data_IF_038028205376
#
_entry.id   IF_038028205376
#
_cell.length_a   1.000
_cell.length_b   1.000
_cell.length_c   1.000
_cell.angle_alpha   90.00
_cell.angle_beta   90.00
_cell.angle_gamma   90.00
#
_symmetry.space_group_name_H-M   'P 1'
#
loop_
_entity.id
_entity.type
_entity.pdbx_description
1 polymer ?
#
# COMPACT_ATOMS: atom_id res chain seq x y z
N UNK A 1 -6.22 6.87 -4.87
CA UNK A 1 -6.77 6.80 -5.91
C UNK A 1 -5.96 7.41 -7.14
N UNK A 2 -5.49 8.28 -7.16
CA UNK A 2 -4.22 8.73 -8.13
C UNK A 2 -2.96 7.39 -8.27
N UNK A 3 -3.04 6.61 -7.31
CA UNK A 3 -1.77 5.44 -7.51
C UNK A 3 -2.64 4.19 -8.67
N UNK A 4 -3.88 4.32 -9.01
CA UNK A 4 -4.75 3.49 -10.39
C UNK A 4 -4.24 3.79 -11.67
N UNK A 5 -4.60 4.89 -11.76
CA UNK A 5 -4.37 5.65 -13.30
C UNK A 5 -2.97 5.59 -13.66
N UNK A 6 -1.89 5.61 -12.42
CA UNK A 6 -0.44 5.46 -13.07
C UNK A 6 -0.27 3.56 -12.91
N UNK A 7 -1.45 2.70 -12.77
CA UNK A 7 -1.27 1.31 -13.02
C UNK A 7 -1.11 1.50 -14.44
N UNK A 8 -2.14 1.97 -14.70
CA UNK A 8 -2.59 2.01 -16.58
C UNK A 8 -1.30 2.17 -17.43
N UNK A 9 -0.58 3.06 -16.95
CA UNK A 9 0.49 4.46 -17.60
C UNK A 9 1.81 3.50 -17.50
N UNK A 10 2.42 3.18 -16.18
CA UNK A 10 3.51 2.86 -15.96
C UNK A 10 3.64 1.30 -15.69
N UNK A 11 2.54 0.65 -15.95
CA UNK A 11 2.36 -0.76 -15.98
C UNK A 11 2.52 -1.27 -14.25
N UNK A 12 2.33 -2.77 -14.53
CA UNK A 12 2.23 -3.25 -13.18
C UNK A 12 3.31 -3.12 -12.43
N UNK A 13 4.52 -4.12 -13.37
CA UNK A 13 5.33 -4.32 -12.48
C UNK A 13 6.02 -3.13 -11.71
N UNK A 14 6.27 -1.81 -12.75
CA UNK A 14 6.85 -0.72 -12.30
C UNK A 14 5.87 -0.25 -10.96
N UNK A 15 4.66 -0.19 -10.91
CA UNK A 15 4.15 0.21 -9.99
C UNK A 15 4.59 -0.57 -8.85
N UNK A 16 4.13 -2.25 -8.84
CA UNK A 16 4.57 -2.73 -7.66
C UNK A 16 6.21 -2.31 -7.16
N UNK A 17 6.96 -2.30 -8.23
CA UNK A 17 8.09 -1.95 -7.17
C UNK A 17 8.49 -0.97 -6.56
N UNK A 18 7.24 0.70 -7.18
CA UNK A 18 7.66 1.41 -6.39
C UNK A 18 6.77 1.13 -5.03
N UNK A 19 5.66 0.80 -5.40
CA UNK A 19 5.00 0.72 -3.68
C UNK A 19 6.04 -0.23 -2.72
N UNK A 20 6.75 -1.62 -3.08
CA UNK A 20 7.50 -2.06 -2.64
C UNK A 20 8.50 -1.14 -1.73
N UNK A 21 9.03 -0.45 -2.57
CA UNK A 21 10.13 0.92 -2.21
C UNK A 21 9.08 1.74 -1.27
N UNK A 22 8.39 2.31 -1.80
CA UNK A 22 7.19 3.20 -0.43
C UNK A 22 6.80 2.29 0.44
N UNK A 23 6.40 0.96 0.47
CA UNK A 23 6.52 0.17 2.37
C UNK A 23 7.75 0.13 2.73
N UNK A 24 8.94 0.10 1.89
CA UNK A 24 10.54 0.26 2.75
C UNK A 24 10.56 1.18 3.38
N UNK A 25 10.06 2.55 2.90
CA UNK A 25 10.25 3.61 3.27
C UNK A 25 9.53 3.98 4.47
N UNK A 26 8.16 3.69 4.69
CA UNK A 26 7.21 3.43 5.79
C UNK A 26 7.75 3.09 7.05
N UNK A 27 8.38 1.63 6.77
CA UNK A 27 9.45 0.65 7.64
C UNK A 27 10.60 1.26 8.56
N UNK A 28 11.31 2.09 7.80
CA UNK A 28 12.57 2.56 8.03
C UNK A 28 11.70 3.79 8.61
N UNK A 29 11.11 4.75 8.30
CA UNK A 29 9.94 6.03 8.74
C UNK A 29 10.15 5.64 10.58
N UNK A 30 9.12 4.09 10.27
CA UNK A 30 8.76 3.58 11.49
C UNK A 30 9.67 2.91 13.10
N UNK A 31 11.00 2.64 12.13
CA UNK A 31 11.88 2.62 12.80
C UNK A 31 12.76 3.56 13.42
N UNK A 32 12.29 4.62 12.22
CA UNK A 32 13.41 6.10 12.87
C UNK A 32 12.86 6.83 14.42
N UNK A 33 11.59 6.28 14.23
CA UNK A 33 10.12 7.17 15.17
C UNK A 33 10.73 6.52 16.18
N UNK A 34 11.30 4.80 16.12
CA UNK A 34 11.34 4.12 17.71
C UNK A 34 12.35 4.83 17.91
N UNK A 35 13.15 4.72 17.40
CA UNK A 35 14.98 5.85 17.76
C UNK A 35 14.45 7.01 18.78
N UNK A 36 13.68 7.78 17.58
CA UNK A 36 13.42 9.08 18.43
C UNK A 36 13.09 8.79 19.90
N UNK A 37 11.45 8.20 19.70
CA UNK A 37 11.25 7.40 21.27
C UNK A 37 12.15 7.54 22.16
N UNK A 38 12.97 6.08 22.08
CA UNK A 38 13.83 5.81 23.11
C UNK A 38 15.01 7.08 23.44
N UNK A 39 15.37 7.54 22.25
CA UNK A 39 16.04 9.06 22.95
C UNK A 39 15.39 10.23 23.66
N UNK A 40 13.93 10.36 23.26
CA UNK A 40 13.10 11.52 23.81
C UNK A 40 13.11 10.45 25.54
N UNK A 41 13.17 9.34 25.82
CA UNK A 41 12.91 9.05 27.36
C UNK A 41 14.38 9.26 28.05
N UNK A 42 15.68 8.87 27.46
CA UNK A 42 16.89 9.48 27.75
C UNK A 42 17.29 10.64 28.14
N UNK A 43 16.66 11.91 27.17
CA UNK A 43 16.75 13.46 27.24
C UNK A 43 15.51 13.89 28.25
N UNK A 44 14.78 13.17 28.38
CA UNK A 44 13.51 13.54 29.53
C UNK A 44 13.87 13.14 30.92
N UNK A 45 14.35 12.09 31.31
CA UNK A 45 15.15 11.61 32.36
C UNK A 45 16.62 12.10 32.90
N UNK A 46 17.13 13.40 32.06
CA UNK A 46 18.17 14.25 32.30
C UNK A 46 17.77 15.47 33.05
N UNK A 47 16.29 16.03 33.04
CA UNK A 47 16.27 16.43 34.16
C UNK A 47 16.28 18.19 33.76
N UNK A 48 15.48 19.03 34.84
CA UNK A 48 15.60 20.48 34.50
C UNK A 48 15.04 20.93 32.96
N UNK A 49 15.31 21.61 32.12
CA UNK A 49 15.22 22.23 30.72
C UNK A 49 15.41 21.38 29.92
N UNK A 50 15.97 19.87 29.61
CA UNK A 50 15.99 18.68 28.96
C UNK A 50 14.32 17.93 28.85
N UNK A 51 13.32 18.49 30.31
CA UNK A 51 12.31 17.46 30.67
C UNK A 51 11.40 17.97 29.27
N UNK A 52 11.47 19.07 28.84
CA UNK A 52 10.22 19.86 27.79
C UNK A 52 10.88 19.24 26.25
N UNK A 53 12.05 19.16 26.24
CA UNK A 53 12.34 19.09 24.74
C UNK A 53 12.65 16.99 24.69
N UNK A 54 12.84 16.29 25.97
CA UNK A 54 12.25 14.85 25.94
C UNK A 54 11.12 14.72 25.35
N UNK A 55 9.84 15.52 26.49
CA UNK A 55 8.58 15.54 25.85
C UNK A 55 8.29 15.84 24.78
N UNK A 56 9.05 16.83 23.85
CA UNK A 56 8.24 16.95 22.17
C UNK A 56 9.16 15.88 21.49
N UNK A 57 10.37 15.52 21.84
CA UNK A 57 10.96 14.09 21.19
C UNK A 57 9.47 13.13 21.19
N UNK A 58 9.08 12.51 22.70
CA UNK A 58 8.50 11.82 22.66
C UNK A 58 6.94 12.06 21.89
N UNK A 59 6.35 12.86 22.08
CA UNK A 59 5.34 13.10 21.10
C UNK A 59 5.43 13.06 18.98
N UNK A 60 6.68 13.38 19.12
CA UNK A 60 6.78 13.27 18.04
C UNK A 60 7.13 12.04 17.41
N UNK A 61 7.91 11.20 18.04
CA UNK A 61 7.94 10.29 17.98
C UNK A 61 7.05 9.20 17.93
N UNK A 62 5.85 9.25 18.64
CA UNK A 62 4.49 8.70 18.77
C UNK A 62 4.11 8.84 17.53
N UNK A 63 4.23 9.70 17.33
CA UNK A 63 3.16 10.27 15.86
C UNK A 63 3.73 9.80 14.92
N UNK A 64 5.35 9.97 14.55
CA UNK A 64 5.42 9.08 13.71
C UNK A 64 5.40 7.62 13.61
N UNK A 65 5.64 7.68 14.51
CA UNK A 65 5.81 5.95 14.44
C UNK A 65 4.26 5.48 14.32
N UNK A 66 3.37 5.71 14.90
CA UNK A 66 1.85 5.35 14.90
C UNK A 66 1.31 5.55 13.39
N UNK A 67 2.27 6.34 12.49
CA UNK A 67 1.44 7.41 11.32
C UNK A 67 1.92 6.37 10.22
N UNK A 68 3.57 6.28 10.80
CA UNK A 68 4.27 4.77 9.69
C UNK A 68 4.20 3.69 9.93
N UNK A 69 3.35 3.34 10.79
CA UNK A 69 2.56 2.11 10.90
C UNK A 69 1.62 1.76 10.38
N UNK A 70 0.81 2.72 10.38
CA UNK A 70 -0.44 2.38 10.06
C UNK A 70 -0.48 2.41 8.48
N UNK A 71 0.63 3.51 7.95
CA UNK A 71 0.70 3.46 6.17
C UNK A 71 1.13 1.95 5.80
N UNK A 72 2.22 1.64 6.59
CA UNK A 72 2.98 0.47 6.13
C UNK A 72 2.15 -0.93 5.98
N UNK A 73 1.18 -0.70 6.94
CA UNK A 73 -0.17 -1.60 6.99
C UNK A 73 -0.67 -2.02 5.49
N UNK A 74 -1.43 -0.23 5.21
CA UNK A 74 -2.34 -0.07 4.49
C UNK A 74 -1.90 -0.63 2.86
N UNK A 75 -0.49 0.28 2.51
CA UNK A 75 0.43 -0.46 1.52
C UNK A 75 0.93 -1.81 1.17
N UNK A 76 0.86 -2.41 2.41
CA UNK A 76 1.53 -4.14 1.89
C UNK A 76 -0.06 -4.62 1.71
N UNK A 77 -1.00 -4.73 2.37
CA UNK A 77 -2.35 -5.36 2.18
C UNK A 77 -2.78 -5.31 0.97
N UNK A 78 -2.60 -3.84 0.35
CA UNK A 78 -3.18 -3.85 -1.18
C UNK A 78 -1.76 -4.16 -1.93
N UNK A 79 -0.81 -4.04 -1.76
CA UNK A 79 0.28 -5.29 -2.19
C UNK A 79 0.11 -6.45 -2.88
N UNK A 80 -0.15 -7.48 -1.55
CA UNK A 80 -0.42 -8.55 -1.28
C UNK A 80 -1.65 -8.71 -1.99
N UNK A 81 -3.28 -8.23 -2.11
CA UNK A 81 -3.93 -8.93 -2.79
C UNK A 81 -3.97 -8.77 -4.40
N UNK A 82 -3.33 -7.42 -4.38
CA UNK A 82 -2.88 -7.66 -5.89
C UNK A 82 -2.26 -8.24 -6.28
N UNK A 83 -0.90 -8.65 -5.45
CA UNK A 83 0.33 -9.93 -6.20
C UNK A 83 -0.46 -11.22 -5.97
N UNK A 84 -1.36 -11.51 -5.17
CA UNK A 84 -2.01 -12.70 -5.16
C UNK A 84 -2.95 -12.58 -6.85
N UNK A 85 -3.44 -11.73 -7.27
CA UNK A 85 -4.39 -11.50 -8.21
C UNK A 85 -3.14 -11.43 -9.47
N UNK A 86 -2.11 -11.03 -9.41
CA UNK A 86 -1.41 -11.25 -10.75
C UNK A 86 -0.72 -11.90 -11.69
N UNK A 87 -1.29 -13.34 -11.62
CA UNK A 87 -1.32 -14.26 -12.34
C UNK A 87 -2.26 -14.63 -13.12
N UNK A 88 -1.43 -14.92 -14.30
CA UNK A 88 -2.92 -15.57 -15.64
C UNK A 88 -3.76 -16.20 -15.21
N UNK A 89 -4.74 -16.92 -15.01
CA UNK A 89 -5.45 -18.24 -14.77
C UNK A 89 -5.04 -18.93 -15.89
N UNK A 90 -4.98 -18.94 -17.10
CA UNK A 90 -4.52 -19.56 -18.24
C UNK A 90 -3.54 -19.90 -18.34
N UNK A 91 -1.96 -19.24 -18.44
CA UNK A 91 -0.84 -19.59 -18.96
C UNK A 91 -0.10 -19.27 -17.62
N UNK A 92 -0.92 -19.32 -15.98
CA UNK A 92 0.33 -18.71 -14.63
C UNK A 92 1.04 -18.15 -15.12
N UNK A 93 1.32 -17.05 -16.19
CA UNK A 93 2.31 -16.11 -16.37
C UNK A 93 1.93 -14.96 -15.22
N UNK A 94 3.16 -14.59 -14.11
CA UNK A 94 2.70 -13.76 -13.10
C UNK A 94 3.63 -12.13 -13.61
N UNK A 95 2.92 -11.23 -13.48
CA UNK A 95 3.10 -9.70 -13.47
C UNK A 95 3.29 -9.70 -15.43
N UNK A 96 2.73 -10.43 -15.82
CA UNK A 96 2.63 -9.98 -17.47
C UNK A 96 1.97 -10.20 -17.98
N UNK A 97 0.93 -8.60 -17.78
CA UNK A 97 -0.22 -8.36 -18.03
C UNK A 97 -0.38 -6.67 -18.21
N UNK A 98 -1.25 -6.16 -19.27
CA UNK A 98 -1.95 -5.03 -19.13
C UNK A 98 -2.96 -4.61 -18.83
N UNK A 99 -3.63 -3.45 -17.92
CA UNK A 99 -4.78 -3.56 -17.60
C UNK A 99 -5.34 -2.48 -18.56
N UNK A 100 -6.51 -3.10 -19.26
CA UNK A 100 -7.22 -2.18 -19.92
C UNK A 100 -7.93 -0.99 -19.61
N UNK A 101 -8.84 -2.03 -18.28
CA UNK A 101 -9.37 -0.57 -17.99
C UNK A 101 -9.31 -0.51 -16.32
N UNK A 102 -9.90 0.09 -15.59
CA UNK A 102 -9.92 0.57 -14.42
C UNK A 102 -11.06 1.25 -13.65
N UNK A 103 -12.30 1.20 -12.76
CA UNK A 103 -13.19 1.91 -12.45
C UNK A 103 -13.72 1.93 -10.85
N UNK A 104 -14.04 2.82 -10.72
CA UNK A 104 -14.39 2.39 -9.01
C UNK A 104 -15.90 1.89 -9.46
N UNK A 105 -16.65 1.02 -8.77
CA UNK A 105 -17.56 -0.10 -8.31
C UNK A 105 -18.57 0.68 -9.01
N UNK A 106 -19.35 0.47 -9.80
CA UNK A 106 -20.01 -0.96 -10.01
C UNK A 106 -19.17 -1.43 -11.52
N UNK A 107 -19.09 -2.63 -11.14
CA UNK A 107 -19.08 -3.70 -12.45
C UNK A 107 -19.19 -3.29 -13.84
N UNK A 108 -18.82 -2.87 -15.08
CA UNK A 108 -19.55 -2.96 -16.58
C UNK A 108 -20.68 -3.75 -16.60
N UNK A 109 -20.48 -5.20 -16.47
CA UNK A 109 -21.15 -6.68 -16.84
C UNK A 109 -22.13 -6.97 -16.10
N UNK A 110 -22.28 -5.92 -14.82
CA UNK A 110 -23.79 -6.36 -14.37
C UNK A 110 -23.45 -7.71 -12.80
N UNK A 111 -22.11 -7.63 -12.21
CA UNK A 111 -22.41 -8.61 -11.24
C UNK A 111 -23.35 -8.63 -10.48
N UNK A 112 -23.43 -9.43 -9.55
CA UNK A 112 -24.51 -9.99 -8.65
C UNK A 112 -24.15 -8.68 -7.36
N UNK A 113 -25.55 -7.95 -7.05
CA UNK A 113 -25.27 -7.36 -6.21
C UNK A 113 -25.36 -7.84 -4.74
N UNK A 114 -25.12 -8.88 -4.55
CA UNK A 114 -24.92 -9.25 -3.39
C UNK A 114 -23.55 -9.45 -3.13
N UNK A 115 -22.73 -8.68 -4.18
CA UNK A 115 -21.15 -8.77 -3.87
C UNK A 115 -20.98 -7.06 -3.09
N UNK A 116 -21.89 -6.60 -3.66
CA UNK A 116 -21.53 -4.78 -3.57
C UNK A 116 -22.01 -4.26 -1.96
N UNK A 117 -22.06 -5.17 -1.07
CA UNK A 117 -21.93 -4.83 0.37
C UNK A 117 -20.61 -5.07 1.10
N UNK A 118 -19.93 -5.32 0.32
CA UNK A 118 -18.32 -5.89 1.16
C UNK A 118 -16.90 -4.38 0.64
N UNK A 119 -17.53 -3.21 0.39
CA UNK A 119 -17.16 -2.09 0.49
C UNK A 119 -16.26 -1.79 -0.72
N UNK A 120 -16.73 -0.81 -1.05
CA UNK A 120 -16.40 0.35 -2.19
C UNK A 120 -14.42 -0.26 -3.08
N UNK A 121 -14.46 -1.15 -3.54
CA UNK A 121 -13.46 -1.87 -4.27
C UNK A 121 -13.06 -1.12 -5.76
N UNK A 122 -11.64 -0.91 -5.67
CA UNK A 122 -11.39 -0.41 -7.34
C UNK A 122 -11.21 -1.65 -7.97
N UNK A 123 -12.02 -2.14 -9.29
CA UNK A 123 -11.63 -3.34 -10.38
C UNK A 123 -10.79 -3.03 -11.38
N UNK A 124 -10.25 -3.62 -11.71
CA UNK A 124 -8.96 -3.61 -12.50
C UNK A 124 -9.15 -4.73 -13.85
N UNK A 125 -9.27 -4.55 -14.67
CA UNK A 125 -9.30 -5.39 -16.20
C UNK A 125 -7.48 -5.67 -16.96
N UNK A 126 -7.14 -6.90 -16.22
CA UNK A 126 -5.88 -7.30 -16.54
C UNK A 126 -6.30 -7.82 -18.01
N UNK A 127 -4.94 -7.90 -19.12
CA UNK A 127 -5.18 -8.77 -20.20
C UNK A 127 -3.85 -9.48 -20.00
N UNK A 128 -3.52 -10.92 -20.72
CA UNK A 128 -2.73 -11.81 -20.57
C UNK A 128 -1.39 -10.67 -21.32
N UNK A 129 -0.68 -10.77 -21.54
CA UNK A 129 0.52 -10.19 -22.74
C UNK A 129 0.77 -11.25 -23.58
N UNK A 130 1.07 -12.86 -22.56
CA UNK A 130 1.11 -14.16 -23.26
C UNK A 130 0.52 -15.38 -24.03
N UNK A 131 -0.89 -15.11 -23.35
CA UNK A 131 -2.45 -15.60 -24.10
C UNK A 131 -2.83 -14.68 -24.52
N UNK A 132 -3.16 -13.81 -23.82
CA UNK A 132 -4.62 -12.44 -24.48
C UNK A 132 -5.66 -13.20 -23.49
N UNK A 133 -5.72 -13.95 -22.68
CA UNK A 133 -6.47 -13.97 -21.53
C UNK A 133 -6.95 -12.55 -20.92
N UNK A 134 -7.95 -13.00 -20.55
CA UNK A 134 -8.58 -10.95 -19.71
C UNK A 134 -8.88 -11.78 -18.37
N UNK A 135 -8.71 -11.05 -17.13
CA UNK A 135 -9.51 -11.38 -15.99
C UNK A 135 -9.64 -9.86 -15.11
N UNK A 136 -10.55 -10.07 -14.05
CA UNK A 136 -10.78 -8.73 -13.09
C UNK A 136 -9.92 -9.00 -11.56
N UNK A 137 -9.49 -8.16 -11.48
CA UNK A 137 -8.84 -8.05 -10.53
C UNK A 137 -9.31 -7.01 -9.45
N UNK A 138 -9.63 -7.50 -8.08
CA UNK A 138 -10.53 -6.41 -7.11
C UNK A 138 -9.66 -6.47 -5.57
#
# INVERSE_FOLDING_TARGET
>A
MASLDRIRTDGFRRWYERQLIECHAWLVSWFLGVIVLVSGIEVAGAGGASRMSGALLLLGGLAVTLYSWKRYHLLMEVAERLGEQAACPGCQAYGKFSIQASGPAPLPDGGDPALENHGGGVWLRAQCRKCGDEWTIK
#
